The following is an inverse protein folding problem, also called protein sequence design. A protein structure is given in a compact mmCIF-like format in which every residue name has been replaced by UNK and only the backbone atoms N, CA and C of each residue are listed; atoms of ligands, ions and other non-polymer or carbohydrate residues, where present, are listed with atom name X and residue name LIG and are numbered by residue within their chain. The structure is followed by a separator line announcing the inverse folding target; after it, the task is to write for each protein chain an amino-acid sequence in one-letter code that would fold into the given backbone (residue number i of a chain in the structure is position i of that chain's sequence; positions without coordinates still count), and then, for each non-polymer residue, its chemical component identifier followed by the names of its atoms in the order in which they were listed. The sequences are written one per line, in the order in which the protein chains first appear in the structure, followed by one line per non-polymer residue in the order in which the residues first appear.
data_IF_024666100332
#
_entry.id   IF_024666100332
#
_cell.length_a   1.000
_cell.length_b   1.000
_cell.length_c   1.000
_cell.angle_alpha   90.00
_cell.angle_beta   90.00
_cell.angle_gamma   90.00
#
_symmetry.space_group_name_H-M   'P 1'
#
loop_
_entity.id
_entity.type
_entity.pdbx_description
1 polymer ?
#
# COMPACT_ATOMS: atom_id res chain seq x y z
N UNK A 1 -14.29 12.18 14.05
CA UNK A 1 -13.19 11.95 12.91
C UNK A 1 -12.33 12.76 12.72
N UNK A 2 -10.77 12.67 12.67
CA UNK A 2 -9.73 13.85 11.96
C UNK A 2 -10.19 14.57 10.23
N UNK A 3 -10.60 15.94 10.38
CA UNK A 3 -10.58 16.15 8.62
C UNK A 3 -9.68 16.69 8.72
N UNK A 4 -9.01 15.81 7.16
CA UNK A 4 -8.00 16.28 6.73
C UNK A 4 -8.09 17.38 5.84
N UNK A 5 -7.31 17.95 4.97
CA UNK A 5 -7.25 19.53 4.50
C UNK A 5 -6.98 18.37 2.93
N UNK A 6 -6.36 17.36 3.04
CA UNK A 6 -5.46 16.88 1.81
C UNK A 6 -5.58 15.56 2.27
N UNK A 7 -4.60 14.54 0.98
CA UNK A 7 -4.20 13.28 1.02
C UNK A 7 -3.93 13.23 -0.09
N UNK A 8 -2.67 12.70 0.42
CA UNK A 8 -1.46 11.95 -0.96
C UNK A 8 -0.96 11.21 -0.34
N UNK A 9 -1.31 9.96 -1.52
CA UNK A 9 -1.18 8.72 -1.97
C UNK A 9 -0.13 8.48 -2.71
N UNK A 10 0.70 7.55 -2.51
CA UNK A 10 2.23 7.07 -3.08
C UNK A 10 1.89 5.61 -3.66
N UNK A 11 1.70 5.08 -4.25
CA UNK A 11 1.20 3.88 -4.54
C UNK A 11 3.10 3.17 -5.56
N UNK A 12 3.59 2.44 -4.25
CA UNK A 12 4.88 1.96 -4.50
C UNK A 12 4.67 0.62 -5.28
N UNK A 13 5.42 0.43 -6.27
CA UNK A 13 5.46 -0.62 -7.54
C UNK A 13 6.82 -1.35 -8.00
N UNK A 14 6.80 -2.60 -7.28
CA UNK A 14 8.34 -3.74 -7.25
C UNK A 14 8.57 -3.80 -8.73
N UNK A 15 7.45 -3.42 -9.74
CA UNK A 15 7.67 -3.39 -11.09
C UNK A 15 6.64 -2.99 -11.76
N UNK A 16 6.32 -2.60 -13.16
CA UNK A 16 6.04 -1.72 -14.15
C UNK A 16 3.93 -2.27 -14.20
N UNK A 17 4.29 -3.53 -13.74
CA UNK A 17 2.42 -3.84 -14.08
C UNK A 17 2.57 -4.58 -12.46
N UNK A 18 2.11 -3.98 -11.72
CA UNK A 18 1.86 -4.25 -10.28
C UNK A 18 0.34 -3.27 -10.24
N UNK A 19 -0.60 -4.31 -10.95
CA UNK A 19 -1.78 -3.66 -10.84
C UNK A 19 -2.80 -4.12 -9.56
N UNK A 20 -2.42 -4.74 -9.02
CA UNK A 20 -3.08 -5.02 -7.76
C UNK A 20 -2.82 -3.35 -6.39
N UNK A 21 -1.89 -2.97 -6.84
CA UNK A 21 -1.51 -1.87 -5.98
C UNK A 21 -2.53 -0.87 -6.51
N UNK A 22 -2.38 -0.82 -8.03
CA UNK A 22 -2.71 0.40 -8.95
C UNK A 22 -4.24 0.74 -8.75
N UNK A 23 -4.94 -0.66 -8.40
CA UNK A 23 -6.53 -0.82 -8.44
C UNK A 23 -7.00 -0.88 -7.33
N UNK A 24 -5.94 -0.68 -6.30
CA UNK A 24 -6.44 -0.67 -4.33
C UNK A 24 -5.93 0.79 -4.25
N UNK A 25 -5.25 1.41 -4.75
CA UNK A 25 -4.88 2.84 -4.49
C UNK A 25 -5.95 3.80 -5.23
N UNK A 26 -6.68 3.75 -6.59
CA UNK A 26 -7.52 3.99 -6.96
C UNK A 26 -8.62 3.85 -6.23
N UNK A 27 -9.40 2.66 -5.52
CA UNK A 27 -10.40 2.39 -4.60
C UNK A 27 -10.46 2.98 -3.67
N UNK A 28 -9.39 3.20 -2.77
CA UNK A 28 -9.30 3.81 -1.67
C UNK A 28 -9.02 5.73 -1.62
N UNK A 29 -8.99 6.10 -2.45
CA UNK A 29 -8.37 7.46 -2.71
C UNK A 29 -10.18 8.02 -3.25
N UNK A 30 -10.78 7.09 -4.06
CA UNK A 30 -12.10 7.22 -4.54
C UNK A 30 -13.02 7.55 -3.17
N UNK A 31 -12.92 6.00 -2.54
CA UNK A 31 -13.58 6.42 -1.55
C UNK A 31 -13.51 7.30 -0.07
N UNK A 32 -12.25 8.13 -0.05
CA UNK A 32 -12.07 9.27 0.46
C UNK A 32 -12.48 10.32 -0.25
N UNK A 33 -12.66 10.50 -1.66
CA UNK A 33 -12.76 12.12 -2.52
C UNK A 33 -14.51 11.93 -1.94
N UNK A 34 -15.05 10.38 -1.70
CA UNK A 34 -16.86 10.31 -1.51
C UNK A 34 -17.15 10.88 0.14
N UNK A 35 -16.22 11.19 0.19
CA UNK A 35 -16.38 11.61 2.03
C UNK A 35 -16.10 12.48 2.59
N UNK A 36 -15.12 13.44 1.86
CA UNK A 36 -14.41 15.15 1.89
C UNK A 36 -15.34 16.22 1.27
N UNK A 37 -15.04 17.60 1.57
CA UNK A 37 -15.82 18.66 0.80
C UNK A 37 -14.79 19.12 -0.34
N UNK A 38 -13.55 18.94 -0.01
CA UNK A 38 -12.64 19.40 -1.56
C UNK A 38 -11.82 18.08 -1.75
N UNK A 39 -12.27 17.44 -2.26
CA UNK A 39 -11.83 16.10 -3.10
C UNK A 39 -10.61 16.21 -4.31
N UNK A 40 -10.52 17.78 -4.85
CA UNK A 40 -9.74 17.80 -5.89
C UNK A 40 -8.27 18.44 -5.28
N UNK A 41 -8.35 18.21 -3.71
CA UNK A 41 -6.94 18.48 -3.20
C UNK A 41 -6.06 16.89 -2.79
N UNK A 42 -6.43 16.16 -3.19
CA UNK A 42 -6.03 14.67 -3.22
C UNK A 42 -5.59 14.04 -4.43
N UNK A 43 -4.39 13.54 -4.25
CA UNK A 43 -3.52 13.01 -5.31
C UNK A 43 -3.23 11.95 -5.25
N UNK A 44 -2.93 11.11 -6.16
CA UNK A 44 -2.32 9.68 -6.54
C UNK A 44 -1.03 9.91 -7.43
N UNK A 45 -0.05 8.94 -6.62
CA UNK A 45 1.29 9.28 -7.60
C UNK A 45 1.58 7.71 -7.40
N UNK A 46 2.62 7.74 -8.59
CA UNK A 46 2.48 5.88 -8.67
C UNK A 46 4.45 6.06 -8.78
N UNK A 47 4.67 5.23 -8.02
CA UNK A 47 6.64 5.08 -8.08
C UNK A 47 7.52 3.44 -8.40
N UNK A 48 8.43 3.22 -8.74
CA UNK A 48 8.88 1.87 -9.07
C UNK A 48 10.19 1.89 -8.69
N UNK A 49 10.66 1.27 -7.25
CA UNK A 49 11.76 0.69 -7.47
C UNK A 49 12.72 0.49 -8.53
N UNK A 50 13.83 1.39 -8.79
CA UNK A 50 14.44 0.99 -9.94
C UNK A 50 16.19 0.36 -9.22
N UNK A 51 16.24 -0.48 -10.38
CA UNK A 51 17.59 -1.51 -9.77
C UNK A 51 18.78 -0.81 -8.89
N UNK A 52 18.97 0.56 -8.93
CA UNK A 52 19.70 1.34 -8.43
C UNK A 52 19.06 2.22 -7.51
N UNK A 53 18.50 1.26 -6.34
CA UNK A 53 17.46 2.04 -5.55
C UNK A 53 17.14 2.95 -5.37
N UNK A 54 16.69 4.02 -6.63
CA UNK A 54 16.18 5.03 -6.81
C UNK A 54 14.47 4.57 -6.66
N UNK A 55 13.90 5.97 -6.48
CA UNK A 55 12.54 5.54 -6.98
C UNK A 55 12.24 6.50 -8.16
N UNK A 56 11.23 6.03 -9.41
CA UNK A 56 11.52 6.70 -10.45
C UNK A 56 9.94 7.01 -10.96
N UNK A 57 9.44 7.82 -10.85
CA UNK A 57 7.89 8.58 -11.26
C UNK A 57 7.41 7.60 -12.55
N UNK A 58 6.15 6.68 -12.62
CA UNK A 58 6.08 5.91 -13.99
C UNK A 58 5.70 6.88 -14.52
N UNK A 59 5.37 8.16 -14.42
CA UNK A 59 4.77 9.34 -15.50
C UNK A 59 5.30 10.84 -15.36
N UNK A 60 6.15 10.94 -16.27
CA UNK A 60 6.82 12.00 -16.42
C UNK A 60 6.07 13.45 -16.01
N UNK A 61 4.99 13.58 -15.75
CA UNK A 61 4.31 14.92 -15.58
C UNK A 61 4.20 14.98 -13.76
N UNK A 62 4.46 14.05 -13.06
CA UNK A 62 4.95 14.27 -11.42
C UNK A 62 5.71 15.55 -11.37
N UNK A 63 4.81 16.56 -10.55
CA UNK A 63 5.43 17.62 -10.12
C UNK A 63 6.98 17.19 -9.02
N UNK A 64 7.83 18.27 -9.25
CA UNK A 64 9.61 17.90 -8.27
C UNK A 64 9.32 17.48 -6.71
N UNK A 65 8.23 17.84 -6.49
CA UNK A 65 8.23 17.51 -4.86
C UNK A 65 6.50 17.94 -4.69
N UNK A 66 5.88 16.83 -4.73
CA UNK A 66 4.52 16.51 -4.40
C UNK A 66 4.31 17.16 -3.20
N UNK A 67 5.03 16.51 -2.29
CA UNK A 67 4.69 16.81 -0.98
C UNK A 67 5.25 17.94 -0.26
N UNK A 68 5.51 19.03 -0.85
CA UNK A 68 5.72 20.74 -0.32
C UNK A 68 4.34 20.75 0.09
N UNK A 69 3.59 20.67 -0.83
CA UNK A 69 2.02 21.20 -0.41
C UNK A 69 1.81 20.74 1.04
N UNK A 70 2.58 19.54 1.35
CA UNK A 70 1.75 18.62 2.56
C UNK A 70 1.72 20.25 3.86
N UNK A 71 0.61 19.63 4.90
CA UNK A 71 0.41 20.83 6.14
C UNK A 71 -0.27 19.68 7.17
N UNK A 72 0.21 20.18 8.47
CA UNK A 72 -0.28 19.80 9.71
C UNK A 72 -1.63 19.14 9.93
N UNK A 73 -2.45 19.62 8.42
CA UNK A 73 -3.97 18.81 8.22
C UNK A 73 -3.65 17.95 7.29
N UNK A 74 -2.48 17.45 7.08
CA UNK A 74 -2.73 16.91 5.28
C UNK A 74 -2.46 15.27 5.98
N UNK A 75 -2.56 14.07 5.21
CA UNK A 75 -2.55 12.88 5.14
C UNK A 75 -1.61 12.60 3.69
N UNK A 76 -0.35 11.46 4.66
CA UNK A 76 0.22 11.16 3.50
C UNK A 76 -0.23 9.30 3.44
N UNK A 77 -0.35 8.84 2.42
CA UNK A 77 -0.73 7.24 2.41
C UNK A 77 0.41 6.45 1.61
N UNK A 78 0.72 5.75 2.12
CA UNK A 78 2.08 4.50 1.82
C UNK A 78 1.41 3.22 1.26
N UNK A 79 1.16 3.13 -0.03
CA UNK A 79 0.48 1.93 -0.31
C UNK A 79 1.50 0.93 -1.16
N UNK A 80 1.81 -0.45 -0.94
CA UNK A 80 2.53 -1.02 -1.70
C UNK A 80 2.74 -2.46 -1.12
N UNK A 81 2.92 -3.53 -1.80
CA UNK A 81 3.49 -5.02 -0.97
C UNK A 81 4.22 -5.20 0.03
N UNK A 82 3.41 -5.32 1.22
CA UNK A 82 4.43 -5.54 2.61
C UNK A 82 5.31 -6.52 2.70
N UNK A 83 6.44 -6.99 3.01
CA UNK A 83 7.10 -8.10 3.13
C UNK A 83 7.58 -8.23 5.11
N UNK A 84 6.95 -8.38 5.73
CA UNK A 84 7.56 -8.32 7.35
C UNK A 84 8.93 -9.42 7.43
N UNK A 85 9.26 -9.99 6.78
CA UNK A 85 10.43 -11.05 7.03
C UNK A 85 11.56 -10.18 6.34
N UNK A 86 11.43 -9.25 5.15
CA UNK A 86 12.49 -8.54 4.54
C UNK A 86 12.51 -7.76 5.41
N UNK A 87 11.36 -6.84 5.61
CA UNK A 87 11.56 -5.65 6.57
C UNK A 87 11.23 -4.42 5.48
N UNK A 88 10.31 -4.65 4.57
CA UNK A 88 10.45 -3.91 2.88
C UNK A 88 8.79 -3.75 2.75
N UNK A 89 8.56 -2.14 2.07
CA UNK A 89 7.19 -2.17 0.99
C UNK A 89 7.79 -2.18 -0.07
N UNK A 90 7.21 -2.79 -1.34
CA UNK A 90 7.32 -2.66 -2.46
C UNK A 90 8.76 -2.89 -2.89
N UNK A 91 9.87 -3.71 -1.74
CA UNK A 91 11.41 -3.86 -1.74
C UNK A 91 11.97 -2.81 -1.09
N UNK A 92 11.36 -1.35 -0.97
CA UNK A 92 12.21 -0.79 -0.61
C UNK A 92 11.80 -0.99 1.60
N UNK A 93 13.31 -0.47 1.85
CA UNK A 93 14.07 -0.59 3.63
C UNK A 93 13.01 1.20 4.32
N UNK A 94 12.73 1.30 5.12
CA UNK A 94 12.13 1.91 5.34
C UNK A 94 13.14 2.99 5.86
N UNK A 95 14.80 2.87 5.96
CA UNK A 95 15.68 3.94 5.78
C UNK A 95 15.86 3.97 4.11
N UNK A 96 15.60 3.79 2.99
CA UNK A 96 15.31 3.98 1.69
C UNK A 96 14.22 5.33 1.99
N UNK A 97 13.17 4.49 2.06
CA UNK A 97 11.27 5.50 1.68
C UNK A 97 11.52 6.48 3.15
N UNK A 98 11.73 6.85 3.68
CA UNK A 98 11.95 8.18 4.41
C UNK A 98 13.00 9.44 4.35
N UNK A 99 14.67 9.02 3.75
CA UNK A 99 15.08 10.07 3.21
C UNK A 99 14.38 10.46 2.00
N UNK A 100 14.24 9.52 1.20
CA UNK A 100 13.84 9.67 -0.02
C UNK A 100 12.21 10.97 -0.51
N UNK A 101 11.37 10.43 0.65
CA UNK A 101 10.12 11.12 0.91
C UNK A 101 10.74 12.75 1.27
N UNK A 102 11.61 12.67 1.83
CA UNK A 102 12.05 14.10 2.36
C UNK A 102 12.89 14.95 1.50
N UNK A 103 13.75 14.52 0.99
CA UNK A 103 14.68 14.65 0.07
C UNK A 103 14.29 15.07 -1.56
N UNK A 104 13.55 14.12 -1.84
CA UNK A 104 12.92 13.76 -3.17
C UNK A 104 12.08 14.41 -3.66
N UNK A 105 10.97 14.01 -2.49
CA UNK A 105 9.60 14.63 -2.73
C UNK A 105 9.21 15.77 -2.04
N UNK A 106 9.50 16.03 -1.47
CA UNK A 106 9.94 17.60 -0.29
C UNK A 106 9.10 17.41 0.72
N UNK A 107 8.74 16.39 1.96
CA UNK A 107 7.95 15.74 2.75
C UNK A 107 8.67 16.53 3.71
N UNK A 108 7.58 17.59 4.42
CA UNK A 108 7.96 19.05 5.19
C UNK A 108 7.40 18.60 6.70
N UNK A 109 5.59 18.54 6.79
CA UNK A 109 5.02 18.06 7.77
C UNK A 109 3.72 17.17 7.26
N UNK A 110 3.28 16.57 8.16
CA UNK A 110 1.57 15.89 8.03
C UNK A 110 1.01 15.94 9.67
N UNK A 111 0.33 15.76 9.40
CA UNK A 111 -1.19 15.03 10.41
C UNK A 111 -0.51 13.57 10.99
N UNK A 112 -0.90 12.49 9.99
CA UNK A 112 -0.65 11.68 10.04
C UNK A 112 0.06 11.21 8.56
N UNK A 113 0.37 9.47 8.90
CA UNK A 113 1.11 8.66 7.99
C UNK A 113 0.09 7.37 8.27
N UNK A 114 0.22 7.19 6.82
CA UNK A 114 -0.81 5.38 6.72
C UNK A 114 -0.34 4.51 5.64
N UNK A 115 0.64 3.52 6.59
CA UNK A 115 0.78 2.73 5.83
C UNK A 115 -0.01 1.40 5.24
N UNK A 116 -0.61 1.64 4.18
CA UNK A 116 -1.65 0.39 3.85
C UNK A 116 -0.61 -1.07 2.77
N UNK A 117 -0.18 -1.54 3.97
CA UNK A 117 0.80 -2.49 3.42
C UNK A 117 0.56 -3.34 4.19
N UNK A 118 0.98 -4.69 3.51
CA UNK A 118 0.86 -5.82 4.41
C UNK A 118 1.98 -6.12 5.68
N UNK A 119 1.36 -6.41 6.83
CA UNK A 119 2.37 -7.32 7.98
C UNK A 119 3.23 -6.02 8.53
N UNK A 120 3.37 -4.42 8.17
CA UNK A 120 4.79 -4.00 7.99
C UNK A 120 4.51 -3.42 9.64
N UNK A 121 3.72 -3.74 10.44
CA UNK A 121 4.21 -3.24 11.98
C UNK A 121 4.35 -4.11 12.64
N UNK A 122 4.57 -5.57 11.82
CA UNK A 122 4.97 -6.69 12.48
C UNK A 122 6.63 -6.51 12.36
N UNK A 123 7.51 -7.54 13.83
CA UNK A 123 8.92 -8.04 13.88
C UNK A 123 8.69 -8.92 12.24
N UNK A 124 10.51 -8.88 12.00
CA UNK A 124 10.98 -9.74 11.40
C UNK A 124 11.08 -10.99 12.26
N UNK A 125 11.40 -11.45 13.36
CA UNK A 125 11.76 -12.54 13.77
C UNK A 125 11.06 -13.77 14.47
N UNK A 126 9.70 -13.35 14.09
CA UNK A 126 8.74 -14.00 14.83
C UNK A 126 7.56 -14.80 13.40
N UNK A 127 8.08 -15.95 13.57
CA UNK A 127 7.12 -17.22 12.46
C UNK A 127 5.79 -17.37 13.04
N UNK A 128 5.30 -17.79 14.54
CA UNK A 128 3.97 -18.30 14.60
C UNK A 128 3.35 -16.88 15.31
N UNK A 129 3.73 -16.59 15.72
CA UNK A 129 2.95 -15.25 17.29
C UNK A 129 3.32 -13.99 16.62
N UNK A 130 2.37 -13.01 16.11
CA UNK A 130 2.16 -11.43 16.36
C UNK A 130 2.65 -11.37 17.72
N UNK A 131 3.79 -10.98 17.93
CA UNK A 131 4.36 -10.18 19.49
C UNK A 131 4.46 -8.50 19.17
N UNK A 132 3.50 -7.98 20.00
CA UNK A 132 3.28 -6.60 20.01
C UNK A 132 4.31 -6.03 20.86
N UNK A 133 5.62 -6.81 21.89
CA UNK A 133 6.30 -6.32 22.29
C UNK A 133 7.17 -6.33 21.49
N UNK A 134 7.32 -6.83 20.30
CA UNK A 134 8.77 -7.15 19.06
C UNK A 134 8.39 -5.98 18.29
N UNK A 135 7.40 -5.08 18.33
CA UNK A 135 6.76 -3.82 17.46
C UNK A 135 8.06 -2.88 16.76
N UNK A 136 9.13 -2.81 17.91
CA UNK A 136 9.99 -1.69 18.07
C UNK A 136 10.98 -2.08 16.67
N UNK A 137 10.92 -3.24 16.15
CA UNK A 137 11.96 -3.98 14.86
C UNK A 137 11.18 -4.03 13.37
N UNK A 138 9.84 -3.57 13.89
CA UNK A 138 9.22 -3.47 12.56
C UNK A 138 9.92 -2.48 11.35
N UNK A 139 9.25 -2.59 10.35
CA UNK A 139 9.07 -1.33 9.52
C UNK A 139 8.78 0.22 10.11
N UNK A 140 7.23 -0.76 10.06
CA UNK A 140 6.69 0.78 11.06
C UNK A 140 7.38 1.70 11.79
N UNK A 141 8.21 0.87 12.95
CA UNK A 141 9.18 1.67 13.88
C UNK A 141 10.44 2.04 12.97
N UNK A 142 10.83 1.47 12.10
CA UNK A 142 12.29 1.83 11.83
C UNK A 142 12.05 3.11 10.98
N UNK A 143 10.79 2.98 10.30
CA UNK A 143 10.45 4.39 9.45
C UNK A 143 9.70 5.71 10.09
N UNK A 144 9.25 5.48 11.07
CA UNK A 144 8.91 6.01 12.37
C UNK A 144 10.26 6.52 12.97
N UNK A 145 11.23 5.80 13.32
CA UNK A 145 12.56 6.42 13.67
C UNK A 145 13.26 7.35 12.42
N UNK A 146 13.19 7.04 11.32
CA UNK A 146 13.91 7.49 10.00
C UNK A 146 13.28 9.06 9.92
N UNK A 147 12.10 9.22 10.16
CA UNK A 147 11.39 10.31 10.02
C UNK A 147 12.56 11.50 10.93
N UNK A 148 12.53 13.13 10.58
CA UNK A 148 13.22 14.07 11.03
C UNK A 148 11.82 14.58 12.27
N UNK A 149 10.60 14.36 11.66
CA UNK A 149 9.72 14.98 12.42
C UNK A 149 9.11 14.01 14.11
N UNK A 150 9.41 14.68 15.12
CA UNK A 150 8.44 14.12 16.16
C UNK A 150 7.01 13.89 16.75
N UNK A 151 6.50 13.38 17.03
CA UNK A 151 5.02 12.65 17.27
C UNK A 151 3.94 12.62 16.53
N UNK A 152 4.68 12.79 14.61
CA UNK A 152 3.54 11.93 13.17
C UNK A 152 3.16 11.06 13.51
N UNK A 153 1.85 10.51 14.38
CA UNK A 153 1.41 9.14 14.11
C UNK A 153 1.15 8.15 12.83
N UNK A 154 2.31 6.87 12.91
CA UNK A 154 1.86 6.40 11.99
C UNK A 154 1.24 5.28 11.90
N UNK A 155 0.49 4.95 11.21
CA UNK A 155 -0.58 3.78 11.02
C UNK A 155 0.02 2.64 10.18
N UNK A 156 0.39 1.42 10.50
CA UNK A 156 0.51 0.22 10.37
C UNK A 156 -0.65 -1.05 10.50
N UNK A 157 0.09 -1.73 9.93
CA UNK A 157 -0.78 -3.30 9.67
C UNK A 157 -0.18 -4.17 10.27
N UNK A 158 -0.54 -5.29 11.34
CA UNK A 158 0.04 -6.39 11.94
C UNK A 158 0.45 -7.79 10.85
N UNK A 159 -1.32 -7.50 10.30
CA UNK A 159 -1.66 -8.95 9.92
C UNK A 159 -1.54 -8.35 8.01
N UNK A 160 -1.62 -9.48 7.16
CA UNK A 160 -2.09 -9.22 5.75
C UNK A 160 -3.50 -8.10 5.15
N UNK A 161 -3.40 -7.36 4.56
CA UNK A 161 -4.33 -6.37 4.05
C UNK A 161 -4.51 -6.33 2.75
N UNK A 162 -6.02 -6.63 2.81
CA UNK A 162 -6.72 -6.31 1.63
C UNK A 162 -8.01 -5.14 1.29
N UNK A 163 -7.83 -4.52 -0.18
CA UNK A 163 -8.43 -3.62 -0.91
C UNK A 163 -9.67 -4.29 -1.17
N UNK A 164 -10.80 -4.13 -0.99
CA UNK A 164 -12.38 -4.55 -1.86
C UNK A 164 -12.05 -3.18 -3.19
N UNK A 165 -12.77 -3.52 -3.80
CA UNK A 165 -13.73 -2.28 -5.29
C UNK A 165 -14.29 -1.24 -4.86
N UNK A 166 -14.54 -1.05 -3.05
CA UNK A 166 -15.54 -0.27 -2.42
C UNK A 166 -13.87 0.87 -2.07
N UNK A 167 -12.93 0.26 -2.00
CA UNK A 167 -11.69 1.08 -1.22
C UNK A 167 -11.59 0.54 0.43
N UNK A 168 -12.72 -0.57 0.96
CA UNK A 168 -12.96 -1.09 2.28
C UNK A 168 -11.22 -1.73 2.80
N UNK A 169 -10.98 -1.26 3.57
CA UNK A 169 -9.89 -2.31 3.76
C UNK A 169 -10.22 -3.45 4.78
N UNK A 170 -10.00 -4.52 4.95
CA UNK A 170 -9.82 -5.68 5.35
C UNK A 170 -8.56 -6.28 5.75
N UNK A 171 -8.77 -6.78 7.00
CA UNK A 171 -7.35 -7.73 7.48
C UNK A 171 -7.97 -9.07 8.10
N UNK A 172 -7.04 -10.11 8.04
CA UNK A 172 -7.02 -11.15 8.61
C UNK A 172 -5.31 -11.98 9.08
N UNK A 173 -6.05 -12.43 10.57
CA UNK A 173 -5.27 -12.97 10.93
C UNK A 173 -4.47 -14.68 10.56
N UNK A 174 -5.61 -15.00 9.39
CA UNK A 174 -5.44 -16.25 8.66
C UNK A 174 -5.14 -15.55 7.44
N UNK A 175 -3.68 -16.60 6.76
CA UNK A 175 -3.05 -15.82 5.46
C UNK A 175 -4.35 -15.87 4.55
N UNK A 176 -5.12 -16.68 5.04
CA UNK A 176 -6.77 -17.51 4.11
C UNK A 176 -7.38 -16.25 4.12
N UNK A 177 -7.67 -15.00 4.00
CA UNK A 177 -8.96 -14.21 3.60
C UNK A 177 -9.74 -15.29 2.52
N UNK A 178 -10.31 -15.18 2.61
CA UNK A 178 -11.79 -15.54 1.81
C UNK A 178 -11.90 -14.48 0.42
N UNK A 179 -11.13 -15.01 -0.54
CA UNK A 179 -11.59 -13.74 -1.29
C UNK A 179 -12.83 -13.43 -1.63
N UNK A 180 -13.00 -12.48 -2.07
CA UNK A 180 -14.59 -11.85 -1.98
C UNK A 180 -15.33 -12.40 -3.51
N UNK A 181 -16.34 -12.84 -3.30
CA UNK A 181 -17.05 -13.81 -4.77
C UNK A 181 -17.22 -12.43 -5.85
N UNK A 182 -16.64 -11.20 -5.86
CA UNK A 182 -17.35 -10.26 -6.33
C UNK A 182 -16.08 -9.62 -7.29
N UNK A 183 -14.91 -9.28 -7.59
CA UNK A 183 -14.03 -8.46 -8.50
C UNK A 183 -14.14 -9.76 -9.52
N UNK A 184 -14.19 -8.96 -11.20
CA UNK A 184 -14.62 -9.80 -12.31
C UNK A 184 -13.44 -10.98 -12.74
N UNK A 185 -12.32 -10.99 -11.56
CA UNK A 185 -11.14 -11.62 -12.26
C UNK A 185 -12.05 -13.14 -10.62
N UNK A 186 -12.94 -14.05 -11.34
CA UNK A 186 -13.10 -15.44 -10.98
C UNK A 186 -11.91 -15.89 -10.45
N UNK A 187 -10.81 -15.91 -9.26
CA UNK A 187 -10.17 -17.08 -8.64
C UNK A 187 -11.10 -17.86 -7.85
N UNK A 188 -10.19 -18.79 -8.41
CA UNK A 188 -10.91 -20.17 -7.05
C UNK A 188 -9.94 -21.12 -7.15
N UNK A 189 -10.45 -21.89 -6.08
CA UNK A 189 -8.76 -22.99 -5.01
C UNK A 189 -9.78 -24.15 -5.72
N UNK A 190 -9.21 -25.27 -5.91
CA UNK A 190 -9.32 -26.24 -6.17
C UNK A 190 -7.94 -27.44 -5.74
N UNK A 191 -7.86 -28.14 -4.75
CA UNK A 191 -7.19 -28.98 -4.34
C UNK A 191 -5.71 -28.24 -3.74
N UNK A 192 -5.86 -27.36 -3.82
CA UNK A 192 -4.49 -26.83 -3.10
C UNK A 192 -4.09 -25.26 -4.16
N UNK A 193 -4.34 -25.55 -5.50
CA UNK A 193 -3.63 -24.86 -6.49
C UNK A 193 -4.88 -23.54 -6.78
N UNK A 194 -4.56 -22.26 -7.04
CA UNK A 194 -5.21 -21.25 -7.40
C UNK A 194 -5.06 -21.06 -8.88
N UNK A 195 -6.46 -20.87 -9.74
CA UNK A 195 -6.68 -21.02 -10.65
C UNK A 195 -7.49 -19.46 -11.24
N UNK A 196 -6.73 -18.81 -12.42
CA UNK A 196 -7.36 -17.58 -12.88
C UNK A 196 -8.65 -17.76 -14.06
N UNK A 197 -9.96 -17.53 -14.06
CA UNK A 197 -10.75 -17.00 -14.85
C UNK A 197 -10.27 -16.31 -15.71
N UNK A 198 -10.16 -17.05 -17.00
CA UNK A 198 -9.79 -15.89 -18.35
C UNK A 198 -10.21 -15.79 -19.63
N UNK A 199 -11.72 -16.03 -18.80
CA UNK A 199 -13.04 -15.58 -19.69
C UNK A 199 -14.04 -16.87 -19.90
N UNK A 200 -15.48 -15.89 -20.74
CA UNK A 200 -15.79 -16.81 -21.00
C UNK A 200 -16.55 -16.93 -22.72
N UNK A 201 -16.41 -18.22 -23.49
CA UNK A 201 -17.28 -18.36 -24.87
C UNK A 201 -18.59 -17.73 -24.32
N UNK A 202 -19.57 -17.41 -25.34
CA UNK A 202 -21.64 -17.48 -25.07
C UNK A 202 -21.55 -18.91 -25.21
N UNK A 203 -20.74 -19.73 -25.62
CA UNK A 203 -21.16 -21.33 -25.89
C UNK A 203 -19.97 -22.62 -25.85
N UNK A 204 -19.53 -22.43 -24.70
CA UNK A 204 -18.33 -23.21 -24.37
C UNK A 204 -17.78 -23.23 -23.00
N UNK A 205 -17.27 -24.38 -22.58
CA UNK A 205 -16.43 -24.78 -20.95
C UNK A 205 -15.76 -23.36 -20.83
N UNK A 206 -16.22 -23.16 -19.60
CA UNK A 206 -15.26 -22.14 -19.01
C UNK A 206 -13.58 -22.60 -18.94
N UNK A 207 -12.73 -21.54 -19.45
CA UNK A 207 -11.03 -21.57 -19.49
C UNK A 207 -10.91 -21.12 -18.05
N UNK A 208 -9.83 -21.85 -17.80
CA UNK A 208 -8.92 -21.63 -16.18
C UNK A 208 -7.40 -21.71 -16.56
N UNK A 209 -6.47 -20.48 -16.35
CA UNK A 209 -5.42 -21.12 -16.35
C UNK A 209 -5.07 -21.36 -14.77
N UNK A 210 -4.08 -22.21 -14.98
CA UNK A 210 -2.92 -22.22 -13.27
C UNK A 210 -2.55 -20.60 -13.10
N UNK A 211 -2.95 -20.40 -11.77
CA UNK A 211 -2.36 -18.57 -11.38
C UNK A 211 -0.92 -19.27 -11.11
N UNK A 212 0.26 -18.91 -11.83
CA UNK A 212 1.67 -19.25 -10.85
C UNK A 212 1.83 -17.92 -9.96
N UNK A 213 0.96 -18.13 -8.73
CA UNK A 213 0.82 -16.82 -8.03
C UNK A 213 2.45 -17.24 -6.52
#
# INVERSE_FOLDING_TARGET
MATYDRTIMLALRVSGRDDDITEAAHDILEKINKKVANPQNNHLYYYGLHPDGTARTAKASTPAKPLAVLTDLSRLCLVGHGDWQTQTIAGWRANQIAPWLLNDLGLCHVNTISLISCSVARDANTLDSVRLSSSIDSFASRFTAALPFEGVPVFARYFPVWVRPNGTKYQSALEEAPMPKSSKAKFYKSGGQVYRRIGTTKDGPVRYDEADI
#
